data_IF_973692552796
#
_entry.id   IF_973692552796
#
_cell.length_a   1.000
_cell.length_b   1.000
_cell.length_c   1.000
_cell.angle_alpha   90.00
_cell.angle_beta   90.00
_cell.angle_gamma   90.00
#
_symmetry.space_group_name_H-M   'P 1'
#
loop_
_entity.id
_entity.type
_entity.pdbx_description
1 polymer ?
#
# COMPACT_ATOMS: atom_id res chain seq x y z
N UNK A 1 -11.50 26.83 21.16
CA UNK A 1 -11.21 25.37 20.57
C UNK A 1 -11.33 24.92 19.38
N UNK A 2 -11.04 25.20 18.39
CA UNK A 2 -11.12 24.60 16.95
C UNK A 2 -11.39 22.75 17.08
N UNK A 3 -12.01 22.45 17.16
CA UNK A 3 -12.39 21.07 17.12
C UNK A 3 -11.98 20.50 16.00
N UNK A 4 -11.19 19.85 15.89
CA UNK A 4 -10.79 18.99 14.58
C UNK A 4 -11.15 17.74 14.81
N UNK A 5 -12.11 17.25 14.37
CA UNK A 5 -12.43 15.85 14.51
C UNK A 5 -11.41 14.88 14.14
N UNK A 6 -11.58 13.63 15.51
CA UNK A 6 -10.06 12.54 14.80
C UNK A 6 -10.69 12.05 13.67
N UNK A 7 -9.81 11.90 12.76
CA UNK A 7 -9.85 11.33 10.96
C UNK A 7 -10.69 9.64 11.36
N UNK A 8 -11.82 9.87 10.75
CA UNK A 8 -12.60 8.48 11.11
C UNK A 8 -12.05 7.51 10.29
N UNK A 9 -11.30 6.40 10.46
CA UNK A 9 -10.04 5.34 10.09
C UNK A 9 -11.10 5.13 8.71
N UNK A 10 -10.15 5.09 8.02
CA UNK A 10 -10.62 4.33 6.06
C UNK A 10 -11.09 3.22 6.62
N UNK A 11 -12.47 2.04 6.01
CA UNK A 11 -12.71 1.00 6.10
C UNK A 11 -11.97 0.74 4.89
N UNK A 12 -11.44 -0.67 4.77
CA UNK A 12 -10.95 -1.09 3.76
C UNK A 12 -10.61 -2.50 4.20
N UNK A 13 -10.76 -3.25 2.84
CA UNK A 13 -10.62 -4.89 3.19
C UNK A 13 -9.28 -5.36 3.02
N UNK A 14 -8.70 -4.60 1.99
CA UNK A 14 -7.44 -5.17 2.00
C UNK A 14 -6.39 -3.75 1.69
N UNK A 15 -4.70 -3.80 2.23
CA UNK A 15 -4.04 -2.89 1.29
C UNK A 15 -2.84 -3.99 1.29
N UNK A 16 -2.30 -3.34 -0.05
CA UNK A 16 -1.55 -3.70 -0.98
C UNK A 16 -0.11 -3.03 -0.74
N UNK A 17 0.68 -3.23 -0.84
CA UNK A 17 2.13 -2.65 -1.26
C UNK A 17 2.97 -3.16 -2.15
N UNK A 18 3.76 -2.34 -2.54
CA UNK A 18 4.41 -2.20 -3.45
C UNK A 18 6.31 -1.67 -2.97
N UNK A 19 6.74 -2.65 -2.51
CA UNK A 19 8.26 -1.63 -1.47
C UNK A 19 9.41 -2.22 -1.96
N UNK A 20 10.20 -1.38 -2.19
CA UNK A 20 11.50 -2.16 -2.36
C UNK A 20 12.47 -2.62 -1.50
N UNK A 21 13.30 -3.53 -1.42
CA UNK A 21 14.21 -4.18 -0.44
C UNK A 21 15.37 -3.41 -0.40
N UNK A 22 16.35 -3.72 0.46
CA UNK A 22 17.52 -3.11 0.29
C UNK A 22 18.94 -3.28 -0.98
N UNK A 23 18.23 -4.13 -1.97
CA UNK A 23 18.64 -4.80 -2.66
C UNK A 23 18.11 -3.70 -4.45
N UNK A 24 17.06 -3.33 -3.64
CA UNK A 24 16.12 -2.46 -4.87
C UNK A 24 15.23 -3.17 -5.61
N UNK A 25 15.16 -4.30 -5.05
CA UNK A 25 14.09 -5.35 -5.84
C UNK A 25 12.56 -4.81 -5.17
N UNK A 26 12.13 -4.66 -6.09
CA UNK A 26 10.49 -4.32 -5.36
C UNK A 26 9.92 -5.96 -5.55
N UNK A 27 8.96 -6.15 -3.53
CA UNK A 27 8.39 -6.50 -2.69
C UNK A 27 7.04 -6.21 -3.06
N UNK A 28 5.85 -7.20 -3.29
CA UNK A 28 4.49 -7.14 -3.18
C UNK A 28 3.92 -7.59 -2.01
N UNK A 29 2.78 -7.38 -1.58
CA UNK A 29 2.68 -7.63 -0.55
C UNK A 29 0.37 -7.27 0.00
N UNK A 30 0.13 -8.10 0.72
CA UNK A 30 -1.12 -7.71 0.75
C UNK A 30 -1.64 -8.30 2.34
N UNK A 31 -2.15 -7.23 3.21
CA UNK A 31 -2.53 -7.39 4.39
C UNK A 31 -3.64 -6.79 4.17
N UNK A 32 -4.55 -7.96 5.00
CA UNK A 32 -6.11 -7.81 5.68
C UNK A 32 -6.18 -7.38 6.67
N UNK A 33 -7.33 -6.42 6.88
CA UNK A 33 -7.26 -5.56 8.28
C UNK A 33 -7.24 -6.86 9.30
N UNK A 34 -6.46 -6.70 10.46
CA UNK A 34 -6.23 -7.79 10.97
C UNK A 34 -5.51 -8.43 11.37
N UNK A 35 -4.85 -8.76 10.34
CA UNK A 35 -3.98 -10.14 9.60
C UNK A 35 -2.85 -10.00 9.08
N UNK A 36 -1.72 -10.99 9.41
CA UNK A 36 -0.73 -10.64 8.97
C UNK A 36 -0.08 -10.32 7.85
N UNK A 37 1.08 -9.77 7.43
CA UNK A 37 1.33 -9.29 5.68
C UNK A 37 1.92 -10.80 5.29
N UNK A 38 1.38 -10.76 4.01
CA UNK A 38 1.06 -11.86 2.99
C UNK A 38 2.19 -11.38 1.86
N UNK A 39 3.09 -12.09 1.45
CA UNK A 39 3.87 -12.02 0.30
C UNK A 39 2.86 -12.32 -0.99
N UNK A 40 3.39 -11.47 -1.85
CA UNK A 40 2.24 -12.37 -3.26
C UNK A 40 3.47 -11.81 -4.49
N UNK A 41 3.20 -12.37 -5.54
CA UNK A 41 3.48 -12.01 -7.26
C UNK A 41 2.97 -11.14 -7.68
N UNK A 42 4.05 -10.09 -8.55
CA UNK A 42 4.03 -9.35 -8.89
C UNK A 42 2.64 -9.37 -10.02
N UNK A 43 2.13 -10.26 -10.38
CA UNK A 43 1.34 -10.51 -10.96
C UNK A 43 -0.28 -10.11 -10.14
N UNK A 44 -0.60 -10.79 -9.07
CA UNK A 44 -1.56 -10.32 -8.14
C UNK A 44 -1.94 -9.20 -7.80
N UNK A 45 -0.61 -8.52 -7.62
CA UNK A 45 -0.86 -7.20 -7.42
C UNK A 45 -0.85 -5.84 -8.02
N UNK A 46 -0.42 -6.19 -9.50
CA UNK A 46 -0.89 -5.59 -10.89
C UNK A 46 -2.61 -5.77 -11.13
N UNK A 47 -3.20 -7.19 -10.89
CA UNK A 47 -4.47 -7.10 -11.33
C UNK A 47 -5.35 -6.63 -9.90
N UNK A 48 -4.72 -6.75 -8.64
CA UNK A 48 -5.26 -5.94 -7.66
C UNK A 48 -5.53 -4.32 -8.38
N UNK A 49 -4.15 -4.08 -8.18
CA UNK A 49 -3.90 -2.83 -8.83
C UNK A 49 -4.97 -1.73 -10.24
N UNK A 50 -4.95 -2.88 -10.62
CA UNK A 50 -6.13 -2.47 -12.39
C UNK A 50 -7.67 -2.86 -12.42
N UNK A 51 -7.87 -3.97 -11.16
CA UNK A 51 -9.05 -4.28 -11.46
C UNK A 51 -9.92 -4.07 -10.33
N UNK A 52 -9.38 -3.77 -8.70
CA UNK A 52 -10.42 -4.06 -7.83
C UNK A 52 -10.39 -2.07 -7.64
N UNK A 53 -11.37 -1.44 -6.76
CA UNK A 53 -12.08 -0.37 -6.55
C UNK A 53 -11.04 0.24 -5.54
N UNK A 54 -10.04 0.95 -5.86
CA UNK A 54 -9.46 1.40 -5.33
C UNK A 54 -9.76 2.74 -4.19
N UNK A 55 -9.66 2.42 -3.02
CA UNK A 55 -10.46 3.66 -2.38
C UNK A 55 -9.57 4.64 -1.75
N UNK A 56 -7.92 4.22 -1.54
CA UNK A 56 -6.70 5.16 -1.55
C UNK A 56 -5.84 4.83 -1.75
N UNK A 57 -4.85 5.93 -2.11
CA UNK A 57 -3.32 5.39 -2.60
C UNK A 57 -2.25 6.03 -1.49
N UNK A 58 -1.01 5.58 -1.23
CA UNK A 58 -0.09 6.31 -0.53
C UNK A 58 1.03 6.14 -0.74
N UNK A 59 1.69 6.89 -1.82
CA UNK A 59 3.13 7.06 -2.61
C UNK A 59 3.91 6.70 -0.85
N UNK A 60 5.15 6.05 -0.87
CA UNK A 60 6.09 6.03 0.15
C UNK A 60 7.02 6.55 -0.45
N UNK A 61 7.53 7.86 0.06
CA UNK A 61 8.67 8.70 -0.39
C UNK A 61 9.81 8.03 0.34
N UNK A 62 11.15 7.22 -0.03
CA UNK A 62 11.93 6.96 0.68
C UNK A 62 13.04 7.97 0.44
N UNK A 63 13.91 8.90 1.12
CA UNK A 63 14.85 9.78 1.30
C UNK A 63 16.14 8.68 0.72
N UNK A 64 17.03 9.24 -0.18
CA UNK A 64 18.08 8.64 -0.81
C UNK A 64 17.68 7.26 -2.02
N UNK A 65 16.51 7.45 -2.22
CA UNK A 65 15.78 6.46 -3.15
C UNK A 65 15.14 7.59 -4.33
N UNK A 66 15.66 8.31 -4.65
CA UNK A 66 14.99 9.17 -5.65
C UNK A 66 14.15 8.34 -6.97
N UNK A 67 14.66 7.57 -7.59
CA UNK A 67 14.44 6.62 -8.91
C UNK A 67 13.86 5.29 -8.35
N UNK A 68 13.05 5.51 -7.29
CA UNK A 68 12.04 4.43 -7.01
C UNK A 68 10.52 4.53 -6.51
N UNK A 69 9.80 4.09 -7.37
CA UNK A 69 8.38 4.60 -7.02
C UNK A 69 7.82 3.59 -6.01
N UNK A 70 7.68 3.63 -4.87
CA UNK A 70 7.05 2.99 -3.55
C UNK A 70 5.75 3.01 -3.37
N UNK A 71 4.49 2.57 -3.37
CA UNK A 71 3.12 2.71 -2.86
C UNK A 71 2.50 1.74 -2.28
N UNK A 72 1.45 2.16 -1.27
CA UNK A 72 0.18 1.23 -0.94
C UNK A 72 -0.81 1.77 -1.22
N UNK A 73 -1.87 0.94 -1.66
CA UNK A 73 -3.25 1.27 -1.67
C UNK A 73 -3.94 0.38 -1.10
N UNK A 74 -5.28 1.28 -1.13
CA UNK A 74 -6.29 0.58 0.04
C UNK A 74 -7.72 0.00 -0.82
N UNK A 75 -8.30 -1.19 -0.60
CA UNK A 75 -9.04 -1.72 -1.36
C UNK A 75 -10.63 -2.35 -0.38
#
# INVERSE_FOLDING_TARGET
MKYIPSPIPIKYDFMYSATANKSGRMQYHKVRMGVSKLRISRAEFIRAFNDLPIIAVNPIQQRGQEIVFQLQFYV
#
